data_IF_749565508394
#
_entry.id   IF_749565508394
#
_cell.length_a   1.000
_cell.length_b   1.000
_cell.length_c   1.000
_cell.angle_alpha   90.00
_cell.angle_beta   90.00
_cell.angle_gamma   90.00
#
_symmetry.space_group_name_H-M   'P 1'
#
loop_
_entity.id
_entity.type
_entity.pdbx_description
1 polymer ?
#
# COMPACT_ATOMS: atom_id res chain seq x y z
N UNK A 1 10.66 -15.19 -5.01
CA UNK A 1 11.02 -13.77 -5.03
C UNK A 1 12.43 -13.42 -5.29
N UNK A 2 13.74 -14.31 -4.99
CA UNK A 2 14.69 -13.83 -5.01
C UNK A 2 14.92 -13.75 -6.56
N UNK A 3 14.53 -14.74 -7.50
CA UNK A 3 14.45 -15.29 -9.12
C UNK A 3 13.86 -13.92 -9.52
N UNK A 4 13.09 -13.16 -9.41
CA UNK A 4 11.88 -12.20 -10.19
C UNK A 4 12.67 -10.94 -9.34
N UNK A 5 13.20 -10.58 -8.54
CA UNK A 5 13.76 -9.28 -8.68
C UNK A 5 15.20 -9.50 -9.17
N UNK A 6 16.41 -10.20 -9.47
CA UNK A 6 17.06 -10.83 -9.98
C UNK A 6 17.03 -10.51 -11.51
N UNK A 7 15.61 -10.98 -11.82
CA UNK A 7 14.55 -10.70 -13.44
C UNK A 7 15.06 -9.12 -13.69
N UNK A 8 14.56 -8.50 -13.14
CA UNK A 8 14.21 -6.85 -12.49
C UNK A 8 15.34 -6.68 -12.72
N UNK A 9 16.20 -7.03 -11.93
CA UNK A 9 17.17 -5.90 -12.30
C UNK A 9 18.28 -6.43 -13.02
N UNK A 10 17.98 -7.42 -13.56
CA UNK A 10 18.85 -8.11 -15.36
C UNK A 10 18.24 -7.04 -16.63
N UNK A 11 16.72 -6.63 -16.59
CA UNK A 11 16.28 -6.07 -17.37
C UNK A 11 16.44 -4.92 -17.92
N UNK A 12 17.16 -3.67 -17.11
CA UNK A 12 17.72 -2.65 -17.87
C UNK A 12 19.59 -2.58 -17.91
N UNK A 13 20.16 -4.03 -17.86
CA UNK A 13 21.48 -4.08 -18.08
C UNK A 13 21.36 -5.23 -19.64
N UNK A 14 20.29 -5.98 -20.14
CA UNK A 14 20.05 -6.41 -21.55
C UNK A 14 19.63 -5.07 -22.27
N UNK A 15 18.46 -4.30 -21.98
CA UNK A 15 18.12 -3.31 -22.77
C UNK A 15 19.44 -2.45 -22.65
N UNK A 16 20.13 -2.07 -21.95
CA UNK A 16 21.35 -0.97 -22.24
C UNK A 16 22.58 -2.18 -23.39
N UNK A 17 22.60 -3.19 -22.79
CA UNK A 17 23.70 -3.93 -23.99
C UNK A 17 22.94 -4.00 -25.60
N UNK A 18 21.67 -3.99 -25.79
CA UNK A 18 20.68 -3.65 -26.88
C UNK A 18 20.72 -2.16 -27.26
N UNK A 19 20.68 -1.73 -26.81
CA UNK A 19 20.91 -0.16 -27.11
C UNK A 19 22.63 0.19 -27.57
N UNK A 20 23.32 -0.42 -27.01
CA UNK A 20 24.83 -0.41 -27.21
C UNK A 20 25.13 -1.39 -28.58
N UNK A 21 24.67 -2.24 -28.45
CA UNK A 21 24.49 -3.49 -29.67
C UNK A 21 23.49 -3.24 -31.01
N UNK A 22 22.92 -1.75 -30.93
CA UNK A 22 22.39 -1.23 -31.99
C UNK A 22 22.90 -0.28 -32.80
N UNK A 23 23.69 0.60 -31.50
CA UNK A 23 24.77 1.88 -31.57
C UNK A 23 26.07 1.54 -31.99
N UNK A 24 26.08 -0.14 -32.17
CA UNK A 24 27.71 -0.17 -32.51
C UNK A 24 27.93 -0.80 -34.22
N UNK A 25 26.47 -0.98 -34.82
CA UNK A 25 26.10 -1.63 -35.76
C UNK A 25 26.35 -3.04 -36.15
N UNK A 26 26.34 -3.79 -35.11
CA UNK A 26 26.50 -4.89 -34.92
C UNK A 26 25.57 -5.70 -36.04
N UNK A 27 26.01 -6.72 -36.64
CA UNK A 27 25.19 -7.47 -37.80
C UNK A 27 23.90 -8.02 -37.33
N UNK A 28 23.01 -8.12 -38.01
CA UNK A 28 21.72 -8.19 -37.77
C UNK A 28 21.36 -9.70 -37.24
N UNK A 29 22.02 -10.72 -37.27
CA UNK A 29 22.04 -12.11 -36.32
C UNK A 29 22.00 -12.42 -35.07
N UNK A 30 23.12 -11.40 -34.58
CA UNK A 30 23.47 -11.00 -33.48
C UNK A 30 22.34 -10.25 -32.50
N UNK A 31 22.08 -9.14 -33.38
CA UNK A 31 20.77 -8.09 -32.55
C UNK A 31 19.41 -9.65 -32.38
N UNK A 32 18.94 -10.36 -33.35
CA UNK A 32 17.85 -11.47 -33.58
C UNK A 32 18.51 -12.05 -31.92
N UNK A 33 19.19 -12.49 -31.78
CA UNK A 33 19.87 -13.63 -30.90
C UNK A 33 19.05 -13.06 -29.41
N UNK A 34 20.18 -11.55 -29.13
CA UNK A 34 19.92 -10.87 -27.79
C UNK A 34 18.45 -10.34 -27.52
N UNK A 35 17.64 -10.00 -28.32
CA UNK A 35 16.21 -9.77 -28.30
C UNK A 35 15.41 -10.69 -27.99
N UNK A 36 15.91 -12.43 -28.98
CA UNK A 36 14.91 -13.54 -28.53
C UNK A 36 14.87 -13.76 -27.20
N UNK A 37 16.29 -13.95 -26.18
CA UNK A 37 16.76 -13.98 -25.14
C UNK A 37 16.29 -13.41 -23.93
N UNK A 38 15.87 -11.80 -24.44
CA UNK A 38 15.33 -10.52 -23.44
C UNK A 38 13.84 -11.15 -23.21
N UNK A 39 13.08 -11.70 -24.74
CA UNK A 39 11.99 -11.40 -24.39
C UNK A 39 11.38 -13.01 -23.81
N UNK A 40 12.24 -13.72 -23.87
CA UNK A 40 12.48 -14.94 -22.96
C UNK A 40 12.27 -14.73 -21.49
N UNK A 41 13.44 -14.29 -21.09
CA UNK A 41 13.15 -13.27 -19.90
C UNK A 41 12.53 -12.89 -19.54
N UNK A 42 11.73 -11.89 -19.91
CA UNK A 42 10.32 -11.15 -19.69
C UNK A 42 9.27 -12.00 -19.36
N UNK A 43 9.30 -12.93 -20.51
CA UNK A 43 8.36 -13.94 -19.97
C UNK A 43 8.21 -14.93 -19.19
N UNK A 44 9.27 -14.83 -18.70
CA UNK A 44 9.64 -16.13 -17.75
C UNK A 44 9.27 -15.48 -16.34
N UNK A 45 10.17 -14.10 -16.22
CA UNK A 45 9.46 -13.21 -15.41
C UNK A 45 7.96 -12.90 -15.25
N UNK A 46 7.40 -12.87 -16.41
CA UNK A 46 5.94 -12.54 -15.97
C UNK A 46 5.08 -14.08 -15.68
N UNK A 47 5.49 -15.22 -15.76
CA UNK A 47 5.14 -16.43 -15.29
C UNK A 47 5.07 -16.49 -13.92
N UNK A 48 6.75 -15.78 -13.22
CA UNK A 48 6.63 -16.10 -12.16
C UNK A 48 6.15 -15.06 -11.59
N UNK A 49 5.86 -13.61 -11.91
CA UNK A 49 5.07 -12.80 -11.16
C UNK A 49 3.66 -13.01 -10.81
N UNK A 50 3.01 -14.25 -12.20
CA UNK A 50 1.71 -14.33 -11.95
C UNK A 50 1.58 -15.41 -10.57
N UNK A 51 2.50 -16.54 -11.10
CA UNK A 51 2.45 -17.38 -10.01
C UNK A 51 2.75 -17.01 -8.45
N UNK A 52 3.79 -15.89 -8.43
CA UNK A 52 4.29 -15.37 -7.11
C UNK A 52 2.70 -14.43 -6.74
N UNK A 53 1.83 -14.05 -7.64
CA UNK A 53 -0.05 -13.65 -6.96
C UNK A 53 -0.50 -14.18 -6.92
N UNK A 54 -0.53 -15.55 -7.42
CA UNK A 54 -1.21 -16.86 -7.20
C UNK A 54 -0.79 -17.09 -5.62
N UNK A 55 0.03 -17.61 -5.48
CA UNK A 55 0.71 -17.86 -3.95
C UNK A 55 0.35 -17.52 -2.95
N UNK A 56 0.52 -15.92 -3.25
CA UNK A 56 -0.03 -14.72 -2.26
C UNK A 56 -1.28 -15.16 -2.05
N UNK A 57 -2.58 -15.02 -3.26
CA UNK A 57 -3.59 -14.75 -2.56
C UNK A 57 -3.89 -15.94 -2.10
N UNK A 58 -3.61 -17.18 -2.21
CA UNK A 58 -3.78 -18.36 -1.19
C UNK A 58 -3.62 -18.18 0.09
N UNK A 59 -2.46 -17.70 0.39
CA UNK A 59 -1.76 -17.26 1.51
C UNK A 59 -2.27 -16.15 2.66
N UNK A 60 -3.16 -15.41 1.79
CA UNK A 60 -3.94 -14.12 2.58
C UNK A 60 -5.00 -14.86 3.07
N UNK A 61 -5.76 -15.95 2.18
CA UNK A 61 -6.74 -16.34 2.49
C UNK A 61 -6.62 -17.38 3.54
N UNK A 62 -5.83 -18.31 3.27
CA UNK A 62 -5.56 -19.30 4.82
C UNK A 62 -5.28 -18.27 5.55
N UNK A 63 -4.00 -17.12 5.68
CA UNK A 63 -4.06 -16.50 7.13
C UNK A 63 -5.42 -15.99 7.48
N UNK A 64 -6.41 -15.05 6.91
CA UNK A 64 -7.83 -14.81 7.07
C UNK A 64 -8.36 -15.90 7.80
N UNK A 65 -8.60 -16.97 7.16
CA UNK A 65 -9.26 -18.25 7.44
C UNK A 65 -8.74 -18.28 9.18
N UNK A 66 -7.51 -18.38 9.40
CA UNK A 66 -6.72 -18.65 10.68
C UNK A 66 -7.05 -17.88 11.90
N UNK A 67 -6.94 -16.68 11.45
CA UNK A 67 -7.26 -15.41 12.07
C UNK A 67 -8.81 -15.57 12.68
N UNK A 68 -9.63 -15.78 11.90
CA UNK A 68 -10.94 -15.92 11.99
C UNK A 68 -11.46 -16.54 13.06
N UNK A 69 -10.78 -18.04 12.80
CA UNK A 69 -10.94 -19.27 13.77
C UNK A 69 -10.27 -19.36 14.84
N UNK A 70 -9.43 -18.72 14.86
CA UNK A 70 -8.65 -18.23 16.35
C UNK A 70 -9.45 -17.15 17.23
N UNK A 71 -10.43 -16.02 16.53
CA UNK A 71 -10.55 -15.30 17.15
C UNK A 71 -12.46 -15.80 17.71
N UNK A 72 -12.71 -16.80 16.90
CA UNK A 72 -14.19 -16.80 16.85
C UNK A 72 -13.99 -18.05 18.10
N UNK A 73 -12.80 -18.96 18.19
CA UNK A 73 -12.71 -19.94 19.18
C UNK A 73 -12.77 -19.12 20.76
N UNK A 74 -12.07 -17.81 20.63
CA UNK A 74 -11.57 -16.78 22.23
C UNK A 74 -12.80 -16.32 22.15
N UNK A 75 -13.80 -15.53 21.52
CA UNK A 75 -15.05 -14.83 21.79
C UNK A 75 -15.63 -16.03 22.18
N UNK A 76 -16.08 -17.56 21.73
CA UNK A 76 -16.92 -18.09 22.26
C UNK A 76 -16.66 -18.65 23.86
N UNK A 77 -15.24 -18.80 24.17
CA UNK A 77 -14.82 -18.67 25.78
C UNK A 77 -14.99 -17.53 26.39
N UNK A 78 -15.63 -16.51 25.99
CA UNK A 78 -15.89 -15.31 26.54
C UNK A 78 -17.26 -15.41 27.62
N UNK A 79 -17.28 -15.08 28.47
CA UNK A 79 -18.89 -14.69 30.10
C UNK A 79 -19.48 -14.57 29.29
N UNK A 80 -21.05 -14.92 29.21
CA UNK A 80 -21.99 -14.76 28.87
C UNK A 80 -22.68 -12.89 29.08
N UNK A 81 -22.05 -12.16 30.62
CA UNK A 81 -22.01 -10.65 30.45
C UNK A 81 -20.96 -9.89 29.27
N UNK A 82 -20.55 -10.52 28.26
CA UNK A 82 -19.89 -9.44 27.72
C UNK A 82 -21.02 -9.44 26.10
N UNK A 83 -21.74 -10.61 26.08
CA UNK A 83 -22.82 -10.44 25.28
C UNK A 83 -23.78 -9.27 25.26
N UNK A 84 -24.04 -9.47 26.88
CA UNK A 84 -25.47 -8.68 27.23
C UNK A 84 -25.29 -6.99 26.70
N UNK A 85 -24.06 -6.43 27.17
CA UNK A 85 -23.45 -5.20 26.06
C UNK A 85 -23.16 -4.82 24.96
N UNK A 86 -23.30 -5.79 24.16
CA UNK A 86 -22.82 -5.22 23.17
C UNK A 86 -23.65 -6.43 21.52
N UNK A 87 -23.81 -5.62 20.80
CA UNK A 87 -24.51 -5.96 19.23
C UNK A 87 -23.77 -7.46 18.83
N UNK A 88 -24.62 -8.58 18.66
CA UNK A 88 -23.84 -9.84 18.00
C UNK A 88 -23.45 -9.51 17.05
N UNK A 89 -24.58 -8.96 16.10
CA UNK A 89 -24.27 -8.26 14.24
C UNK A 89 -22.90 -7.35 14.55
N UNK A 90 -22.73 -6.72 15.02
CA UNK A 90 -21.99 -5.79 15.43
C UNK A 90 -20.19 -6.46 15.63
N UNK A 91 -20.06 -7.36 16.30
CA UNK A 91 -19.36 -8.29 16.54
C UNK A 91 -18.77 -9.08 15.45
N UNK A 92 -20.38 -10.06 14.70
CA UNK A 92 -19.73 -10.68 13.65
C UNK A 92 -19.61 -9.90 12.69
N UNK A 93 -19.73 -8.57 12.23
CA UNK A 93 -19.11 -7.68 11.08
C UNK A 93 -17.65 -7.64 11.36
N UNK A 94 -17.63 -6.75 12.31
CA UNK A 94 -15.77 -7.11 13.05
C UNK A 94 -15.02 -7.79 13.25
N UNK A 95 -15.16 -9.57 13.31
CA UNK A 95 -14.62 -10.27 13.12
C UNK A 95 -14.75 -10.57 11.64
N UNK A 96 -15.25 -9.96 10.92
CA UNK A 96 -15.47 -10.53 9.03
C UNK A 96 -14.44 -9.41 8.45
N UNK A 97 -14.79 -7.87 8.79
CA UNK A 97 -14.08 -7.11 7.97
C UNK A 97 -12.83 -6.65 8.90
N UNK A 98 -12.24 -6.87 10.28
CA UNK A 98 -11.43 -6.43 10.67
C UNK A 98 -10.38 -7.30 10.19
N UNK A 99 -10.62 -8.56 10.59
CA UNK A 99 -9.78 -9.56 10.21
C UNK A 99 -9.38 -9.62 8.66
N UNK A 100 -10.25 -9.43 8.05
CA UNK A 100 -9.86 -9.38 5.91
C UNK A 100 -8.61 -8.19 5.77
N UNK A 101 -8.90 -7.03 6.81
CA UNK A 101 -8.13 -5.67 6.76
C UNK A 101 -6.99 -5.97 6.98
N UNK A 102 -7.10 -6.55 8.24
CA UNK A 102 -5.65 -6.76 9.08
C UNK A 102 -4.91 -7.98 8.08
N UNK A 103 -5.47 -9.01 7.85
CA UNK A 103 -4.77 -10.02 7.23
C UNK A 103 -4.40 -9.34 5.44
N UNK A 104 -5.17 -8.61 5.18
CA UNK A 104 -4.71 -7.86 3.95
C UNK A 104 -3.54 -6.62 3.59
N UNK A 105 -3.64 -5.87 5.71
CA UNK A 105 -2.49 -4.97 5.55
C UNK A 105 -1.90 -5.95 5.47
N UNK A 106 -0.96 -6.63 6.85
CA UNK A 106 -0.16 -7.67 6.98
C UNK A 106 0.83 -8.13 5.63
N UNK A 107 0.19 -8.76 5.19
CA UNK A 107 0.54 -9.88 3.58
C UNK A 107 1.31 -8.91 2.64
N UNK A 108 0.39 -7.89 2.20
CA UNK A 108 0.63 -6.84 1.41
C UNK A 108 1.50 -5.75 1.67
N UNK A 109 1.88 -5.54 3.51
CA UNK A 109 3.03 -4.61 3.52
C UNK A 109 4.23 -5.51 3.66
N UNK A 110 4.09 -7.07 4.36
CA UNK A 110 5.00 -7.99 4.11
C UNK A 110 5.92 -7.71 2.97
N UNK A 111 4.90 -8.32 1.80
CA UNK A 111 5.41 -8.19 0.24
C UNK A 111 5.84 -7.26 -0.27
N UNK A 112 5.58 -6.16 -0.13
CA UNK A 112 6.40 -4.88 -0.46
C UNK A 112 7.36 -4.83 -0.10
N UNK A 113 7.70 -4.90 1.01
CA UNK A 113 8.49 -4.78 1.95
C UNK A 113 9.87 -5.38 1.46
N UNK A 114 9.43 -6.86 1.79
CA UNK A 114 10.26 -7.75 0.78
C UNK A 114 10.75 -7.43 -0.62
N UNK A 115 9.95 -7.27 -1.26
CA UNK A 115 10.19 -6.98 -2.67
C UNK A 115 11.48 -5.67 -2.78
N UNK A 116 10.69 -4.98 -2.28
CA UNK A 116 10.94 -3.40 -2.65
C UNK A 116 12.92 -3.35 -1.60
N UNK A 117 12.89 -3.96 -0.19
CA UNK A 117 13.81 -4.58 0.02
C UNK A 117 15.44 -4.67 -0.88
N UNK A 118 14.44 -6.12 -1.12
CA UNK A 118 16.00 -6.90 -2.43
C UNK A 118 16.02 -5.95 -3.26
N UNK A 119 15.06 -5.58 -4.04
CA UNK A 119 15.14 -4.93 -5.29
C UNK A 119 16.33 -3.30 -4.59
N UNK A 120 16.04 -3.27 -4.10
CA UNK A 120 17.21 -2.16 -3.58
C UNK A 120 18.84 -2.80 -2.92
N UNK A 121 18.15 -3.69 -2.06
CA UNK A 121 19.63 -3.95 -1.84
C UNK A 121 20.70 -4.75 -3.41
N UNK A 122 19.85 -5.35 -4.13
CA UNK A 122 20.40 -6.03 -5.27
C UNK A 122 20.54 -4.75 -6.19
N UNK A 123 20.06 -3.76 -6.40
CA UNK A 123 20.44 -2.03 -7.42
C UNK A 123 21.80 -1.56 -7.08
N UNK A 124 21.74 -2.06 -5.22
CA UNK A 124 23.22 -1.18 -5.10
C UNK A 124 24.39 -2.41 -5.19
N UNK A 125 24.11 -3.41 -5.18
CA UNK A 125 25.12 -3.81 -4.92
C UNK A 125 25.41 -3.94 -7.10
N UNK A 126 24.56 -4.32 -7.47
CA UNK A 126 24.70 -4.56 -8.85
C UNK A 126 25.53 -2.71 -9.35
N UNK A 127 25.33 -1.91 -8.80
CA UNK A 127 25.64 -0.83 -9.60
C UNK A 127 27.05 -0.26 -8.64
N UNK A 128 27.34 -1.21 -7.82
CA UNK A 128 28.55 -1.33 -6.76
C UNK A 128 29.35 -1.66 -7.92
N UNK A 129 28.77 -3.41 -8.71
CA UNK A 129 30.34 -3.58 -9.17
C UNK A 129 30.29 -3.24 -10.45
N UNK A 130 29.32 -2.66 -11.25
CA UNK A 130 29.54 -1.59 -12.77
C UNK A 130 30.65 -0.34 -12.76
N UNK A 131 30.20 0.48 -11.77
CA UNK A 131 30.91 1.45 -11.94
C UNK A 131 30.41 2.28 -10.25
N UNK A 132 31.74 2.54 -9.11
CA UNK A 132 31.43 3.01 -7.54
C UNK A 132 30.78 4.75 -7.92
N UNK A 133 31.52 5.44 -9.01
CA UNK A 133 31.01 7.09 -9.10
C UNK A 133 29.65 7.24 -9.57
N UNK A 134 28.93 5.91 -10.71
CA UNK A 134 27.71 6.18 -10.60
C UNK A 134 26.85 6.20 -9.66
N UNK A 135 27.24 5.37 -8.86
CA UNK A 135 26.56 4.73 -7.14
C UNK A 135 26.57 5.29 -6.39
N UNK A 136 27.59 6.32 -6.53
CA UNK A 136 27.81 7.73 -5.38
C UNK A 136 26.39 8.61 -5.55
N UNK A 137 26.17 8.97 -6.85
CA UNK A 137 25.43 10.34 -7.56
C UNK A 137 24.25 9.83 -7.44
N UNK A 138 23.72 8.47 -7.42
CA UNK A 138 22.59 7.81 -7.33
C UNK A 138 21.76 7.82 -5.98
N UNK A 139 22.90 7.45 -4.93
CA UNK A 139 22.92 6.99 -3.83
C UNK A 139 22.36 9.12 -2.99
N UNK A 140 23.29 9.75 -3.79
CA UNK A 140 23.25 10.79 -3.22
C UNK A 140 21.66 11.69 -3.43
N UNK A 141 21.32 11.15 -5.06
CA UNK A 141 20.39 12.06 -5.33
C UNK A 141 18.83 11.33 -4.26
N UNK A 142 19.20 9.82 -4.41
CA UNK A 142 17.88 9.44 -3.46
C UNK A 142 18.13 9.76 -1.84
N UNK A 143 19.14 9.94 -1.25
CA UNK A 143 18.85 10.74 -0.21
C UNK A 143 18.47 11.91 0.06
N UNK A 144 18.79 12.79 -1.24
CA UNK A 144 18.12 13.93 -0.67
C UNK A 144 16.29 14.16 -1.40
N UNK A 145 16.32 13.14 -1.93
CA UNK A 145 14.62 12.82 -2.36
C UNK A 145 13.79 12.42 -1.41
N UNK A 146 14.89 11.22 -0.34
CA UNK A 146 14.17 10.85 1.02
C UNK A 146 13.94 11.83 1.49
N UNK A 147 14.66 12.87 2.25
CA UNK A 147 14.96 13.77 2.86
C UNK A 147 13.75 15.02 2.84
N UNK A 148 13.50 15.31 1.23
CA UNK A 148 12.54 16.18 1.17
C UNK A 148 11.08 15.33 1.21
N UNK A 149 11.00 13.99 0.87
CA UNK A 149 9.42 13.23 1.18
C UNK A 149 9.25 12.90 2.75
N UNK A 150 10.33 13.20 3.74
CA UNK A 150 10.18 13.04 5.17
C UNK A 150 9.44 14.72 5.50
N UNK A 151 10.28 15.51 5.19
CA UNK A 151 9.74 17.17 5.71
C UNK A 151 8.18 17.02 4.87
N UNK A 152 8.22 17.11 3.63
CA UNK A 152 6.51 16.79 2.90
C UNK A 152 5.78 15.69 3.52
N UNK A 153 6.25 14.97 4.29
CA UNK A 153 5.31 13.92 4.54
C UNK A 153 4.74 14.54 6.10
N UNK A 154 5.62 15.04 6.86
CA UNK A 154 5.37 15.22 8.16
C UNK A 154 4.37 16.41 7.88
N UNK A 155 4.57 17.93 6.56
CA UNK A 155 3.39 18.42 6.62
C UNK A 155 1.87 17.95 5.96
N UNK A 156 2.46 17.05 5.39
CA UNK A 156 0.87 16.54 5.31
C UNK A 156 0.06 15.80 5.78
N UNK A 157 0.73 15.10 6.63
CA UNK A 157 -0.22 14.72 7.90
C UNK A 157 -0.66 15.20 9.05
N UNK A 158 0.31 16.05 9.05
CA UNK A 158 -0.40 17.70 9.61
C UNK A 158 -1.43 18.48 8.91
N UNK A 159 -1.62 18.76 7.91
CA UNK A 159 -2.89 19.03 7.11
C UNK A 159 -4.19 17.74 7.23
N UNK A 160 -3.57 16.60 6.85
CA UNK A 160 -4.50 15.44 6.98
C UNK A 160 -5.12 15.51 8.30
N UNK A 161 -4.33 15.65 9.30
CA UNK A 161 -5.09 15.91 10.40
C UNK A 161 -6.08 17.13 11.13
N UNK A 162 -5.87 18.17 10.78
CA UNK A 162 -6.51 19.09 10.54
C UNK A 162 -7.82 19.48 9.40
N UNK A 163 -7.67 18.43 8.52
CA UNK A 163 -8.88 18.34 7.65
C UNK A 163 -9.66 17.48 8.37
N UNK A 164 -9.48 16.10 8.76
CA UNK A 164 -10.37 15.26 10.17
C UNK A 164 -10.72 15.58 10.81
N UNK A 165 -9.94 16.67 11.75
CA UNK A 165 -10.46 17.80 13.05
C UNK A 165 -11.67 18.41 12.67
N UNK A 166 -11.70 18.84 10.95
CA UNK A 166 -12.64 19.83 10.87
C UNK A 166 -13.49 18.83 10.53
N UNK A 167 -13.72 17.81 9.86
CA UNK A 167 -14.96 16.97 9.30
C UNK A 167 -15.60 16.20 10.20
N UNK A 168 -14.70 15.95 11.25
CA UNK A 168 -15.48 15.64 12.69
C UNK A 168 -16.16 16.26 13.35
N UNK A 169 -15.70 17.76 13.45
CA UNK A 169 -16.89 18.87 14.64
C UNK A 169 -17.91 18.60 13.34
N UNK A 170 -17.44 19.32 11.90
CA UNK A 170 -18.92 19.90 10.97
C UNK A 170 -20.26 18.35 11.26
N UNK A 171 -19.49 17.11 11.16
CA UNK A 171 -20.13 16.10 11.48
C UNK A 171 -21.28 15.93 12.75
N UNK A 172 -20.66 16.18 13.95
CA UNK A 172 -20.54 16.45 15.40
C UNK A 172 -22.02 18.24 15.37
N UNK A 173 -21.96 18.71 14.66
CA UNK A 173 -22.79 19.90 14.46
C UNK A 173 -23.98 19.61 13.69
N UNK A 174 -23.64 18.62 12.93
CA UNK A 174 -24.77 17.98 11.76
C UNK A 174 -25.46 16.73 12.14
N UNK A 175 -24.89 15.66 13.28
CA UNK A 175 -25.42 15.05 13.69
C UNK A 175 -26.73 15.87 15.23
N UNK A 176 -25.99 16.79 15.76
CA UNK A 176 -26.35 17.86 16.25
C UNK A 176 -27.49 18.22 16.33
N UNK A 177 -27.72 18.90 15.03
CA UNK A 177 -28.81 19.69 14.71
C UNK A 177 -30.12 18.74 13.98
N UNK A 178 -29.49 17.14 13.55
CA UNK A 178 -30.39 16.32 12.93
C UNK A 178 -31.12 15.85 14.18
N UNK A 179 -30.85 15.34 14.82
CA UNK A 179 -31.07 14.56 16.37
C UNK A 179 -31.66 15.63 17.33
N UNK A 180 -31.75 16.74 16.97
CA UNK A 180 -32.45 17.84 17.60
C UNK A 180 -33.44 18.53 16.55
N UNK A 181 -33.87 17.59 15.76
CA UNK A 181 -35.03 18.32 14.36
C UNK A 181 -35.89 18.78 14.92
N UNK A 182 -36.68 18.26 15.71
CA UNK A 182 -38.00 19.00 16.52
C UNK A 182 -37.81 20.45 17.29
N UNK A 183 -36.62 20.55 17.85
CA UNK A 183 -36.04 21.76 18.93
C UNK A 183 -36.03 23.07 18.12
N UNK A 184 -35.07 22.66 17.02
CA UNK A 184 -34.47 23.84 15.62
C UNK A 184 -35.74 24.17 15.10
N UNK A 185 -37.05 23.11 14.28
CA UNK A 185 -38.45 23.38 14.11
C UNK A 185 -38.80 24.16 15.23
N UNK A 186 -38.72 23.90 16.21
CA UNK A 186 -40.27 25.09 17.08
C UNK A 186 -39.46 26.08 17.80
N UNK A 187 -37.87 26.42 17.76
CA UNK A 187 -37.53 27.42 17.83
C UNK A 187 -37.01 28.36 16.85
N UNK A 188 -37.12 27.73 15.59
CA UNK A 188 -37.28 28.33 14.08
C UNK A 188 -35.30 28.54 14.02
N UNK A 189 -34.32 28.23 14.16
CA UNK A 189 -33.29 28.12 14.43
C UNK A 189 -32.27 27.18 13.26
N UNK A 190 -32.81 27.06 12.25
CA UNK A 190 -32.39 26.50 10.78
C UNK A 190 -31.63 27.15 10.23
N UNK A 191 -31.62 28.57 10.07
CA UNK A 191 -30.45 29.47 9.63
C UNK A 191 -29.14 29.53 9.95
N UNK A 192 -29.18 30.00 11.66
CA UNK A 192 -28.10 30.05 12.39
C UNK A 192 -27.83 28.75 12.67
N UNK A 193 -28.32 27.67 12.04
CA UNK A 193 -27.36 25.87 12.26
C UNK A 193 -26.57 26.23 10.92
N UNK A 194 -27.57 26.11 10.02
CA UNK A 194 -26.98 25.90 8.78
C UNK A 194 -25.75 26.90 8.54
N UNK A 195 -25.36 28.05 9.36
CA UNK A 195 -24.39 29.11 9.39
C UNK A 195 -22.82 28.37 10.15
N UNK A 196 -23.47 27.77 11.32
CA UNK A 196 -22.29 27.20 12.29
C UNK A 196 -21.83 25.84 11.13
N UNK A 197 -22.88 25.65 10.28
CA UNK A 197 -22.16 23.90 9.79
C UNK A 197 -21.27 24.57 8.72
N UNK A 198 -21.61 25.96 7.98
CA UNK A 198 -20.53 26.37 7.14
C UNK A 198 -19.34 27.29 7.71
N UNK A 199 -19.86 27.72 8.65
CA UNK A 199 -18.48 27.95 9.30
C UNK A 199 -17.40 26.81 9.40
N UNK A 200 -18.03 25.74 9.62
CA UNK A 200 -16.54 24.78 9.87
C UNK A 200 -16.13 24.33 8.62
N UNK A 201 -16.86 24.78 7.51
CA UNK A 201 -16.07 24.30 5.65
C UNK A 201 -15.44 25.42 5.20
N UNK A 202 -15.20 26.38 6.07
CA UNK A 202 -14.76 27.31 5.80
C UNK A 202 -13.07 27.63 6.03
#
# INVERSE_FOLDING_TARGET
MVVASLCELAIPHFATKSIFAASEGISSASFQGFLQILTCMVAAYGVAAALRGFCFSILNNRMTRRLRTELFQSLAARETAFFDGEDVGNLTSRLQADCQAMTKVIATNANIAIRNGLQAIGGILYLWWVSPLLCGITVSISAVLWGVTLVYGAFARRMQKVFQDVLAESNTVAEEALSLSRVVRTFGTEAPEAGRYTSWLE
#
